data_IF_209423190982
#
_entry.id   IF_209423190982
#
_cell.length_a   1.000
_cell.length_b   1.000
_cell.length_c   1.000
_cell.angle_alpha   90.00
_cell.angle_beta   90.00
_cell.angle_gamma   90.00
#
_symmetry.space_group_name_H-M   'P 1'
#
loop_
_entity.id
_entity.type
_entity.pdbx_description
1 polymer ?
2 non-polymer ?
3 water ?
#
# COMPACT_ATOMS: atom_id res chain seq x y z
N UNK A 1 -17.54 -10.50 -17.16
CA UNK A 1 -17.91 -9.97 -18.50
C UNK A 1 -17.23 -8.62 -18.70
N UNK A 2 -17.69 -7.85 -19.69
CA UNK A 2 -17.13 -6.53 -19.97
C UNK A 2 -17.63 -5.51 -18.95
N UNK A 3 -16.74 -4.64 -18.52
CA UNK A 3 -17.07 -3.61 -17.54
C UNK A 3 -17.72 -2.41 -18.22
N UNK A 4 -18.53 -1.64 -17.47
CA UNK A 4 -19.20 -0.44 -18.00
C UNK A 4 -18.12 0.56 -18.36
N UNK A 5 -18.47 1.60 -19.11
CA UNK A 5 -17.47 2.60 -19.46
C UNK A 5 -17.09 3.41 -18.22
N UNK A 6 -15.79 3.75 -18.06
CA UNK A 6 -15.46 4.55 -16.88
C UNK A 6 -16.14 5.91 -17.03
N UNK A 7 -16.55 6.48 -15.91
CA UNK A 7 -17.23 7.77 -15.89
C UNK A 7 -16.28 8.90 -15.51
N UNK A 8 -15.78 9.62 -16.51
CA UNK A 8 -14.83 10.73 -16.29
C UNK A 8 -15.39 11.94 -15.56
N UNK A 9 -16.65 12.27 -15.80
CA UNK A 9 -17.27 13.40 -15.08
C UNK A 9 -17.42 13.00 -13.58
N UNK A 10 -17.86 11.79 -13.32
CA UNK A 10 -17.98 11.34 -11.94
C UNK A 10 -16.60 11.44 -11.27
N UNK A 11 -15.56 11.01 -11.96
CA UNK A 11 -14.20 11.08 -11.45
C UNK A 11 -13.78 12.55 -11.20
N UNK A 12 -14.15 13.45 -12.10
CA UNK A 12 -13.83 14.88 -11.92
C UNK A 12 -14.50 15.40 -10.63
N UNK A 13 -15.77 15.04 -10.43
CA UNK A 13 -16.53 15.45 -9.25
C UNK A 13 -15.85 14.95 -7.98
N UNK A 14 -15.38 13.71 -8.00
CA UNK A 14 -14.69 13.12 -6.86
C UNK A 14 -13.42 13.91 -6.52
N UNK A 15 -12.62 14.24 -7.53
CA UNK A 15 -11.38 14.99 -7.27
C UNK A 15 -11.67 16.37 -6.72
N UNK A 16 -12.67 17.03 -7.29
CA UNK A 16 -13.06 18.38 -6.90
C UNK A 16 -13.55 18.42 -5.46
N UNK A 17 -14.27 17.39 -5.08
CA UNK A 17 -14.79 17.23 -3.74
C UNK A 17 -13.67 17.03 -2.71
N UNK A 18 -12.67 16.20 -3.06
CA UNK A 18 -11.56 15.96 -2.15
C UNK A 18 -10.82 17.29 -1.92
N UNK A 19 -10.72 18.11 -2.96
CA UNK A 19 -10.09 19.41 -2.84
C UNK A 19 -10.91 20.30 -1.88
N UNK A 20 -12.23 20.31 -2.02
CA UNK A 20 -13.05 21.12 -1.13
C UNK A 20 -12.92 20.62 0.32
N UNK A 21 -12.52 19.36 0.51
CA UNK A 21 -12.38 18.82 1.86
C UNK A 21 -11.00 18.95 2.55
N UNK A 22 -10.01 19.57 1.89
CA UNK A 22 -8.71 19.72 2.51
C UNK A 22 -7.48 19.22 1.75
N UNK A 23 -7.68 18.39 0.74
CA UNK A 23 -6.57 17.86 -0.06
C UNK A 23 -6.03 18.95 -0.98
N UNK A 24 -4.72 19.24 -0.92
CA UNK A 24 -4.21 20.29 -1.82
C UNK A 24 -4.35 19.88 -3.28
N UNK A 25 -4.11 18.60 -3.54
CA UNK A 25 -4.19 18.10 -4.89
C UNK A 25 -4.77 16.72 -4.86
N UNK A 26 -5.18 16.26 -6.04
CA UNK A 26 -5.76 14.93 -6.19
C UNK A 26 -5.75 14.57 -7.68
N UNK A 27 -5.52 13.29 -7.98
CA UNK A 27 -5.48 12.84 -9.35
C UNK A 27 -5.82 11.35 -9.47
N UNK A 28 -6.16 10.94 -10.68
CA UNK A 28 -6.52 9.56 -10.91
C UNK A 28 -6.19 9.20 -12.35
N UNK A 29 -5.70 7.97 -12.56
CA UNK A 29 -5.41 7.48 -13.89
C UNK A 29 -6.10 6.14 -14.02
N UNK A 30 -6.77 5.94 -15.15
CA UNK A 30 -7.45 4.67 -15.43
C UNK A 30 -6.86 4.08 -16.71
N UNK A 31 -6.34 2.86 -16.60
CA UNK A 31 -5.80 2.14 -17.74
C UNK A 31 -6.87 1.15 -18.08
N UNK A 32 -7.71 1.51 -19.04
CA UNK A 32 -8.81 0.68 -19.46
C UNK A 32 -8.45 -0.11 -20.73
N UNK A 33 -7.79 -1.24 -20.54
CA UNK A 33 -7.42 -2.11 -21.64
C UNK A 33 -6.88 -1.36 -22.86
N UNK A 34 -5.89 -0.51 -22.64
CA UNK A 34 -5.31 0.21 -23.77
C UNK A 34 -5.80 1.61 -24.03
N UNK A 35 -6.85 2.04 -23.34
CA UNK A 35 -7.37 3.41 -23.49
C UNK A 35 -7.16 4.04 -22.11
N UNK A 36 -6.43 5.15 -22.08
CA UNK A 36 -6.08 5.85 -20.85
C UNK A 36 -7.06 6.96 -20.47
N UNK A 37 -7.29 7.10 -19.16
CA UNK A 37 -8.12 8.17 -18.62
C UNK A 37 -7.23 8.85 -17.59
N UNK A 38 -7.07 10.16 -17.69
CA UNK A 38 -6.25 10.89 -16.74
C UNK A 38 -6.84 12.25 -16.38
N UNK A 39 -6.97 12.47 -15.07
CA UNK A 39 -7.52 13.69 -14.51
C UNK A 39 -6.74 14.04 -13.27
N UNK A 40 -6.66 15.33 -12.98
CA UNK A 40 -5.96 15.86 -11.81
C UNK A 40 -6.49 17.26 -11.52
N UNK A 41 -6.45 17.66 -10.26
CA UNK A 41 -6.89 18.99 -9.89
C UNK A 41 -6.10 19.39 -8.64
N UNK A 42 -5.79 20.67 -8.53
CA UNK A 42 -5.07 21.12 -7.35
C UNK A 42 -3.57 21.25 -7.55
N UNK A 43 -2.88 21.45 -6.44
CA UNK A 43 -1.44 21.66 -6.45
C UNK A 43 -0.62 20.50 -5.88
N UNK A 44 0.60 20.34 -6.38
CA UNK A 44 1.53 19.33 -5.89
C UNK A 44 2.34 19.93 -4.74
N UNK A 45 2.55 21.24 -4.80
CA UNK A 45 3.30 21.99 -3.81
C UNK A 45 2.45 23.22 -3.52
N UNK A 46 1.70 23.20 -2.42
CA UNK A 46 0.81 24.30 -2.05
C UNK A 46 1.50 25.64 -1.78
N UNK A 47 2.83 25.62 -1.64
CA UNK A 47 3.58 26.84 -1.37
C UNK A 47 4.02 27.57 -2.64
N UNK A 48 4.67 26.84 -3.55
CA UNK A 48 5.13 27.42 -4.81
C UNK A 48 3.96 27.53 -5.79
N UNK A 49 3.00 26.63 -5.66
CA UNK A 49 1.85 26.63 -6.55
C UNK A 49 1.83 25.68 -7.75
N UNK A 50 2.84 24.82 -7.88
CA UNK A 50 2.93 23.87 -9.00
C UNK A 50 1.71 22.94 -9.03
N UNK A 51 1.10 22.79 -10.20
CA UNK A 51 -0.07 21.94 -10.37
C UNK A 51 0.29 20.45 -10.27
N UNK A 52 -0.61 19.66 -9.72
CA UNK A 52 -0.36 18.23 -9.62
C UNK A 52 -0.75 17.63 -10.99
N UNK A 53 -0.10 16.53 -11.39
CA UNK A 53 -0.38 15.87 -12.67
C UNK A 53 -0.31 14.37 -12.42
N UNK A 54 -0.80 13.56 -13.36
CA UNK A 54 -0.79 12.13 -13.18
C UNK A 54 0.58 11.46 -13.34
N UNK A 55 1.60 12.24 -13.71
CA UNK A 55 2.95 11.72 -13.87
C UNK A 55 3.79 11.95 -12.60
N UNK A 56 3.23 12.71 -11.65
CA UNK A 56 3.92 13.01 -10.41
C UNK A 56 4.14 11.76 -9.60
N UNK A 57 5.31 11.67 -8.97
CA UNK A 57 5.68 10.53 -8.16
C UNK A 57 5.21 10.77 -6.72
N UNK A 58 4.98 9.68 -5.99
CA UNK A 58 4.51 9.81 -4.63
C UNK A 58 4.84 8.57 -3.78
N UNK A 59 4.61 8.68 -2.46
CA UNK A 59 4.84 7.57 -1.55
C UNK A 59 3.56 6.77 -1.46
N UNK A 60 3.64 5.49 -1.78
CA UNK A 60 2.48 4.60 -1.81
C UNK A 60 2.06 3.98 -0.49
N UNK A 61 2.83 4.20 0.57
CA UNK A 61 2.50 3.64 1.87
C UNK A 61 2.27 2.13 1.82
N UNK A 62 1.20 1.70 2.49
CA UNK A 62 0.81 0.29 2.57
C UNK A 62 0.68 -0.52 1.29
N UNK A 63 0.64 0.13 0.12
CA UNK A 63 0.56 -0.61 -1.14
C UNK A 63 1.83 -1.46 -1.27
N UNK A 64 2.88 -1.01 -0.57
CA UNK A 64 4.18 -1.68 -0.50
C UNK A 64 4.02 -3.14 -0.08
N UNK A 65 2.97 -3.46 0.68
CA UNK A 65 2.76 -4.83 1.12
C UNK A 65 2.55 -5.82 -0.01
N UNK A 66 1.99 -5.35 -1.14
CA UNK A 66 1.75 -6.21 -2.29
C UNK A 66 3.08 -6.53 -2.96
N UNK A 67 3.99 -5.57 -2.94
CA UNK A 67 5.30 -5.76 -3.52
C UNK A 67 6.02 -6.85 -2.70
N UNK A 68 5.98 -6.72 -1.38
CA UNK A 68 6.58 -7.68 -0.46
C UNK A 68 5.95 -9.06 -0.58
N UNK A 69 4.62 -9.11 -0.67
CA UNK A 69 3.90 -10.38 -0.81
C UNK A 69 4.31 -11.09 -2.09
N UNK A 70 4.44 -10.33 -3.17
CA UNK A 70 4.84 -10.89 -4.47
C UNK A 70 6.23 -11.54 -4.38
N UNK A 71 7.16 -10.88 -3.70
CA UNK A 71 8.50 -11.43 -3.55
C UNK A 71 8.42 -12.76 -2.77
N UNK A 72 7.70 -12.78 -1.64
CA UNK A 72 7.57 -13.99 -0.83
C UNK A 72 6.90 -15.14 -1.60
N UNK A 73 5.87 -14.83 -2.37
CA UNK A 73 5.19 -15.87 -3.12
C UNK A 73 6.09 -16.46 -4.22
N UNK A 74 6.99 -15.65 -4.76
CA UNK A 74 7.93 -16.12 -5.77
C UNK A 74 8.93 -17.06 -5.07
N UNK A 75 9.26 -16.74 -3.82
CA UNK A 75 10.15 -17.54 -3.01
C UNK A 75 9.50 -18.90 -2.72
N UNK A 76 8.18 -18.91 -2.61
CA UNK A 76 7.43 -20.16 -2.40
C UNK A 76 7.53 -20.99 -3.68
N UNK A 77 7.37 -20.30 -4.81
CA UNK A 77 7.44 -20.91 -6.14
C UNK A 77 8.80 -21.55 -6.38
N UNK A 78 9.85 -20.92 -5.85
CA UNK A 78 11.21 -21.41 -5.98
C UNK A 78 11.58 -22.54 -5.00
N UNK A 79 10.69 -22.82 -4.04
CA UNK A 79 10.94 -23.87 -3.08
C UNK A 79 11.71 -23.43 -1.85
N UNK A 80 11.90 -22.12 -1.69
CA UNK A 80 12.64 -21.56 -0.56
C UNK A 80 11.80 -21.24 0.67
N UNK A 81 10.49 -21.19 0.52
CA UNK A 81 9.60 -20.85 1.63
C UNK A 81 8.34 -21.68 1.61
N UNK A 82 7.88 -22.09 2.79
CA UNK A 82 6.63 -22.83 2.90
C UNK A 82 5.65 -21.94 3.70
N UNK A 83 4.53 -21.58 3.10
CA UNK A 83 3.55 -20.71 3.75
C UNK A 83 3.05 -21.21 5.09
N UNK A 84 3.02 -22.53 5.29
CA UNK A 84 2.52 -23.08 6.55
C UNK A 84 3.54 -23.45 7.61
N UNK A 85 4.79 -23.05 7.36
CA UNK A 85 5.88 -23.25 8.29
C UNK A 85 5.86 -22.10 9.29
N UNK A 86 6.37 -22.38 10.47
CA UNK A 86 6.44 -21.38 11.53
C UNK A 86 7.45 -20.29 11.15
N UNK A 87 7.13 -19.04 11.50
CA UNK A 87 8.01 -17.90 11.23
C UNK A 87 9.30 -18.13 11.99
N UNK A 88 9.20 -18.77 13.16
CA UNK A 88 10.34 -19.07 14.01
C UNK A 88 11.30 -20.10 13.41
N UNK A 89 10.82 -20.82 12.42
CA UNK A 89 11.59 -21.83 11.70
C UNK A 89 12.67 -21.14 10.85
N UNK A 90 12.30 -20.01 10.23
CA UNK A 90 13.21 -19.26 9.37
C UNK A 90 13.97 -18.19 10.11
N UNK A 91 13.41 -17.74 11.21
CA UNK A 91 14.00 -16.70 12.02
C UNK A 91 13.89 -17.16 13.48
N UNK A 92 14.81 -18.03 13.93
CA UNK A 92 14.80 -18.56 15.29
C UNK A 92 14.75 -17.51 16.39
N UNK A 93 13.94 -17.84 17.40
CA UNK A 93 13.78 -16.99 18.56
C UNK A 93 13.21 -15.59 18.34
N UNK A 94 12.58 -15.34 17.19
CA UNK A 94 12.01 -14.03 16.90
C UNK A 94 10.67 -13.78 17.60
N UNK A 95 9.73 -14.70 17.42
CA UNK A 95 8.40 -14.55 17.99
C UNK A 95 8.21 -15.41 19.24
N UNK A 96 7.35 -14.96 20.19
CA UNK A 96 7.09 -15.72 21.42
C UNK A 96 6.23 -16.98 21.26
N UNK A 97 5.74 -17.21 20.04
CA UNK A 97 4.92 -18.38 19.75
C UNK A 97 5.36 -19.02 18.43
N UNK A 98 5.66 -20.32 18.48
CA UNK A 98 6.09 -21.08 17.32
C UNK A 98 4.92 -21.38 16.40
N UNK A 99 3.70 -21.28 16.91
CA UNK A 99 2.52 -21.58 16.10
C UNK A 99 2.10 -20.55 15.06
N UNK A 100 2.71 -19.37 15.11
CA UNK A 100 2.44 -18.31 14.15
C UNK A 100 3.18 -18.63 12.85
N UNK A 101 2.44 -18.83 11.77
CA UNK A 101 3.04 -19.17 10.46
C UNK A 101 3.25 -17.97 9.51
N UNK A 102 3.97 -18.21 8.41
CA UNK A 102 4.22 -17.17 7.41
C UNK A 102 2.86 -16.78 6.81
N UNK A 103 1.98 -17.75 6.57
CA UNK A 103 0.68 -17.46 5.99
C UNK A 103 -0.15 -16.52 6.86
N UNK A 104 -0.05 -16.69 8.18
CA UNK A 104 -0.78 -15.87 9.16
C UNK A 104 -0.24 -14.43 9.21
N UNK A 105 1.08 -14.28 9.07
CA UNK A 105 1.70 -12.97 9.07
C UNK A 105 1.30 -12.22 7.79
N UNK A 106 1.20 -12.94 6.68
CA UNK A 106 0.86 -12.34 5.38
C UNK A 106 -0.59 -11.92 5.23
N UNK A 107 -1.48 -12.56 6.00
CA UNK A 107 -2.88 -12.26 5.89
C UNK A 107 -3.44 -11.52 7.14
N UNK A 108 -2.54 -11.02 7.98
CA UNK A 108 -2.90 -10.31 9.21
C UNK A 108 -3.75 -11.13 10.19
N UNK A 109 -3.36 -12.40 10.40
CA UNK A 109 -4.07 -13.24 11.35
C UNK A 109 -3.11 -13.71 12.43
N UNK A 110 -1.97 -13.06 12.53
CA UNK A 110 -0.95 -13.47 13.48
C UNK A 110 -1.09 -13.06 14.94
N UNK A 111 -1.82 -11.97 15.21
CA UNK A 111 -1.96 -11.50 16.57
C UNK A 111 -0.90 -10.52 17.02
N UNK A 112 0.03 -10.15 16.13
CA UNK A 112 1.09 -9.23 16.49
C UNK A 112 0.56 -7.79 16.61
N UNK A 113 0.85 -7.18 17.75
CA UNK A 113 0.42 -5.83 18.02
C UNK A 113 1.07 -4.91 17.02
N UNK A 114 0.33 -3.91 16.56
CA UNK A 114 0.89 -2.96 15.61
C UNK A 114 1.55 -1.81 16.37
N UNK A 115 2.87 -1.71 16.30
CA UNK A 115 3.61 -0.65 16.99
C UNK A 115 3.26 0.81 16.58
N UNK A 116 2.67 1.02 15.39
CA UNK A 116 2.35 2.39 14.97
C UNK A 116 1.30 3.01 15.88
N UNK A 117 0.56 2.17 16.62
CA UNK A 117 -0.45 2.66 17.56
C UNK A 117 0.27 3.42 18.66
N UNK A 118 1.53 3.07 18.88
CA UNK A 118 2.34 3.72 19.90
C UNK A 118 3.02 4.96 19.33
N UNK A 119 3.50 4.86 18.10
CA UNK A 119 4.20 5.96 17.45
C UNK A 119 3.37 7.17 17.09
N UNK A 120 2.22 6.92 16.47
CA UNK A 120 1.34 7.97 15.98
C UNK A 120 0.06 8.25 16.76
N UNK A 121 0.09 8.14 18.07
CA UNK A 121 -1.09 8.43 18.88
C UNK A 121 -1.39 9.92 18.61
N UNK A 122 -0.34 10.74 18.59
CA UNK A 122 -0.45 12.15 18.29
C UNK A 122 0.18 12.26 16.90
N UNK A 123 -0.64 12.48 15.89
CA UNK A 123 -0.20 12.57 14.48
C UNK A 123 1.06 13.40 14.20
N UNK A 124 0.98 14.72 14.36
CA UNK A 124 2.14 15.58 14.10
C UNK A 124 3.34 15.31 15.02
N UNK A 125 3.14 15.28 16.35
CA UNK A 125 4.29 15.01 17.22
C UNK A 125 4.91 13.63 16.89
N UNK A 126 4.07 12.68 16.47
CA UNK A 126 4.54 11.34 16.11
C UNK A 126 5.39 11.38 14.85
N UNK A 127 4.93 12.09 13.83
CA UNK A 127 5.69 12.22 12.59
C UNK A 127 7.04 12.94 12.84
N UNK A 128 7.02 13.98 13.67
CA UNK A 128 8.25 14.72 13.95
C UNK A 128 9.27 13.85 14.69
N UNK A 129 8.77 12.93 15.50
CA UNK A 129 9.59 12.03 16.29
C UNK A 129 10.29 10.94 15.44
N UNK A 130 9.61 10.39 14.44
CA UNK A 130 10.20 9.34 13.61
C UNK A 130 10.67 9.69 12.18
N UNK A 131 10.33 10.87 11.66
CA UNK A 131 10.70 11.23 10.28
C UNK A 131 12.17 11.09 9.90
N UNK A 132 13.04 11.45 10.84
CA UNK A 132 14.47 11.38 10.61
C UNK A 132 15.17 10.22 11.31
N UNK A 133 14.40 9.26 11.79
CA UNK A 133 14.98 8.10 12.47
C UNK A 133 15.18 6.90 11.55
N UNK A 134 16.22 6.12 11.83
CA UNK A 134 16.49 4.91 11.06
C UNK A 134 16.38 3.74 12.02
N UNK A 135 15.47 2.83 11.69
CA UNK A 135 15.19 1.65 12.49
C UNK A 135 15.62 0.38 11.77
N UNK A 136 15.96 -0.65 12.54
CA UNK A 136 16.29 -1.95 11.97
C UNK A 136 14.97 -2.73 12.06
N UNK A 137 14.88 -3.87 11.38
CA UNK A 137 13.67 -4.68 11.44
C UNK A 137 13.47 -5.15 12.87
N UNK A 138 14.57 -5.47 13.54
CA UNK A 138 14.51 -5.93 14.91
C UNK A 138 13.93 -4.88 15.84
N UNK A 139 14.29 -3.61 15.64
CA UNK A 139 13.79 -2.51 16.48
C UNK A 139 12.26 -2.48 16.51
N UNK A 140 11.66 -2.63 15.33
CA UNK A 140 10.22 -2.59 15.18
C UNK A 140 9.55 -3.80 15.79
N UNK A 141 10.08 -4.99 15.52
CA UNK A 141 9.48 -6.20 16.08
C UNK A 141 9.51 -6.11 17.60
N UNK A 142 10.63 -5.69 18.16
CA UNK A 142 10.76 -5.54 19.61
C UNK A 142 9.75 -4.52 20.20
N UNK A 143 9.39 -3.51 19.42
CA UNK A 143 8.40 -2.53 19.87
C UNK A 143 7.05 -3.23 19.94
N UNK A 144 6.75 -4.05 18.92
CA UNK A 144 5.49 -4.81 18.87
C UNK A 144 5.37 -5.83 20.01
N UNK A 145 6.49 -6.51 20.29
CA UNK A 145 6.57 -7.54 21.33
C UNK A 145 6.52 -7.03 22.80
N UNK A 146 6.57 -5.71 23.00
CA UNK A 146 6.43 -5.16 24.35
C UNK A 146 4.96 -5.36 24.79
N UNK A 147 4.07 -5.50 23.81
CA UNK A 147 2.64 -5.74 24.05
C UNK A 147 2.34 -7.22 23.79
N UNK A 148 1.30 -7.75 24.40
CA UNK A 148 0.98 -9.16 24.15
C UNK A 148 0.33 -9.32 22.79
N UNK A 149 0.08 -10.55 22.38
CA UNK A 149 -0.58 -10.74 21.10
C UNK A 149 -2.04 -10.39 21.33
N UNK A 150 -2.77 -10.10 20.26
CA UNK A 150 -4.16 -9.69 20.40
C UNK A 150 -5.16 -10.81 20.21
N UNK A 151 -4.67 -11.96 19.76
CA UNK A 151 -5.51 -13.12 19.52
C UNK A 151 -4.58 -14.32 19.29
N UNK A 152 -5.17 -15.52 19.29
CA UNK A 152 -4.40 -16.76 19.08
C UNK A 152 -4.02 -16.87 17.62
N UNK A 153 -2.88 -17.52 17.32
CA UNK A 153 -2.41 -17.68 15.93
C UNK A 153 -3.47 -18.09 14.90
N UNK A 154 -3.67 -17.24 13.91
CA UNK A 154 -4.65 -17.50 12.86
C UNK A 154 -6.12 -17.28 13.22
N UNK A 155 -6.39 -17.00 14.49
CA UNK A 155 -7.77 -16.84 14.97
C UNK A 155 -8.61 -15.71 14.39
N UNK A 156 -8.01 -14.57 14.03
CA UNK A 156 -8.79 -13.45 13.51
C UNK A 156 -7.98 -12.41 12.79
N UNK A 157 -8.64 -11.63 11.94
CA UNK A 157 -7.97 -10.57 11.20
C UNK A 157 -7.83 -9.33 12.07
N UNK A 158 -6.63 -8.76 12.05
CA UNK A 158 -6.28 -7.55 12.76
C UNK A 158 -5.09 -7.01 11.98
N UNK A 159 -5.30 -5.92 11.24
CA UNK A 159 -4.23 -5.32 10.46
C UNK A 159 -3.08 -4.85 11.36
N UNK A 160 -1.85 -5.22 11.00
CA UNK A 160 -0.68 -4.82 11.79
C UNK A 160 0.53 -4.66 10.86
N UNK A 161 1.17 -3.48 10.90
CA UNK A 161 2.35 -3.20 10.08
C UNK A 161 3.48 -4.18 10.38
N UNK A 162 3.53 -4.60 11.64
CA UNK A 162 4.51 -5.54 12.12
C UNK A 162 4.62 -6.78 11.23
N UNK A 163 3.48 -7.22 10.73
CA UNK A 163 3.44 -8.40 9.88
C UNK A 163 4.34 -8.27 8.67
N UNK A 164 4.39 -7.09 8.07
CA UNK A 164 5.22 -6.94 6.91
C UNK A 164 6.64 -6.45 7.18
N UNK A 165 6.92 -6.16 8.45
CA UNK A 165 8.27 -5.83 8.87
C UNK A 165 8.88 -7.24 8.97
N UNK A 166 8.14 -8.17 9.57
CA UNK A 166 8.55 -9.56 9.65
C UNK A 166 8.72 -10.04 8.20
N UNK A 167 7.81 -9.63 7.30
CA UNK A 167 7.89 -10.06 5.91
C UNK A 167 9.22 -9.64 5.28
N UNK A 168 9.63 -8.40 5.55
CA UNK A 168 10.89 -7.92 5.03
C UNK A 168 12.08 -8.70 5.58
N UNK A 169 12.09 -8.97 6.88
CA UNK A 169 13.17 -9.71 7.52
C UNK A 169 13.31 -11.11 6.90
N UNK A 170 12.19 -11.76 6.61
CA UNK A 170 12.14 -13.08 6.01
C UNK A 170 12.81 -13.06 4.63
N UNK A 171 12.43 -12.08 3.82
CA UNK A 171 12.98 -11.91 2.48
C UNK A 171 14.49 -11.76 2.52
N UNK A 172 14.99 -10.92 3.42
CA UNK A 172 16.44 -10.73 3.49
C UNK A 172 17.19 -11.96 3.99
N UNK A 173 16.60 -12.67 4.93
CA UNK A 173 17.20 -13.88 5.49
C UNK A 173 17.28 -15.02 4.47
N UNK A 174 16.18 -15.30 3.80
CA UNK A 174 16.15 -16.37 2.81
C UNK A 174 16.94 -16.12 1.53
N UNK A 175 17.14 -14.85 1.17
CA UNK A 175 17.85 -14.51 -0.06
C UNK A 175 19.25 -13.97 0.17
N UNK A 176 19.52 -13.45 1.36
CA UNK A 176 20.83 -12.88 1.63
C UNK A 176 21.04 -11.53 0.95
N UNK A 177 19.96 -10.94 0.42
CA UNK A 177 20.05 -9.64 -0.24
C UNK A 177 19.08 -8.69 0.46
N UNK A 178 19.31 -7.40 0.32
CA UNK A 178 18.41 -6.42 0.91
C UNK A 178 17.08 -6.48 0.14
N UNK A 179 16.02 -6.00 0.75
CA UNK A 179 14.73 -6.02 0.08
C UNK A 179 14.70 -5.13 -1.19
N UNK A 180 15.56 -4.12 -1.24
CA UNK A 180 15.62 -3.20 -2.38
C UNK A 180 16.02 -3.96 -3.64
N UNK A 181 17.06 -4.79 -3.50
CA UNK A 181 17.59 -5.63 -4.55
C UNK A 181 16.49 -6.59 -5.01
N UNK A 182 15.77 -7.18 -4.05
CA UNK A 182 14.71 -8.12 -4.37
C UNK A 182 13.60 -7.47 -5.17
N UNK A 183 13.14 -6.29 -4.74
CA UNK A 183 12.08 -5.58 -5.48
C UNK A 183 12.55 -5.26 -6.89
N UNK A 184 13.77 -4.74 -6.98
CA UNK A 184 14.31 -4.37 -8.28
C UNK A 184 14.38 -5.55 -9.25
N UNK A 185 15.04 -6.63 -8.83
CA UNK A 185 15.20 -7.79 -9.69
C UNK A 185 13.95 -8.56 -10.06
N UNK A 186 13.08 -8.82 -9.08
CA UNK A 186 11.86 -9.55 -9.29
C UNK A 186 10.64 -8.76 -9.76
N UNK A 187 10.61 -7.46 -9.51
CA UNK A 187 9.43 -6.67 -9.87
C UNK A 187 9.72 -5.43 -10.70
N UNK A 188 10.47 -4.47 -10.15
CA UNK A 188 10.72 -3.23 -10.86
C UNK A 188 11.30 -3.39 -12.25
N UNK A 189 12.45 -4.05 -12.33
CA UNK A 189 13.13 -4.24 -13.61
C UNK A 189 12.32 -5.02 -14.62
N UNK A 190 11.88 -6.24 -14.27
CA UNK A 190 11.10 -7.03 -15.24
C UNK A 190 9.88 -6.32 -15.79
N UNK A 191 9.21 -5.54 -14.94
CA UNK A 191 7.99 -4.85 -15.33
C UNK A 191 8.30 -3.49 -15.96
N UNK A 192 9.56 -3.09 -15.92
CA UNK A 192 10.00 -1.80 -16.45
C UNK A 192 9.25 -0.62 -15.80
N UNK A 193 9.23 -0.63 -14.46
CA UNK A 193 8.57 0.41 -13.66
C UNK A 193 9.60 1.48 -13.35
N UNK A 194 9.70 2.46 -14.26
CA UNK A 194 10.70 3.52 -14.14
C UNK A 194 10.48 4.64 -13.12
N UNK A 195 9.30 4.67 -12.50
CA UNK A 195 8.97 5.67 -11.49
C UNK A 195 8.90 5.01 -10.11
N UNK A 196 9.30 3.74 -10.03
CA UNK A 196 9.18 2.99 -8.79
C UNK A 196 10.50 2.78 -8.06
N UNK A 197 10.56 3.20 -6.81
CA UNK A 197 11.76 3.11 -6.04
C UNK A 197 11.54 2.68 -4.60
N UNK A 198 12.57 2.08 -4.03
CA UNK A 198 12.59 1.74 -2.62
C UNK A 198 13.98 2.29 -2.29
N UNK A 199 14.03 3.50 -1.75
CA UNK A 199 15.28 4.17 -1.44
C UNK A 199 15.65 4.24 0.04
N UNK A 200 14.89 3.57 0.91
CA UNK A 200 15.15 3.58 2.35
C UNK A 200 16.64 3.46 2.64
N UNK A 201 17.19 4.26 3.58
CA UNK A 201 16.57 5.29 4.43
C UNK A 201 16.66 6.71 3.90
N UNK A 202 16.74 6.85 2.58
CA UNK A 202 16.83 8.16 1.95
C UNK A 202 15.50 8.93 2.13
N UNK A 203 15.59 10.24 2.30
CA UNK A 203 14.42 11.09 2.52
C UNK A 203 13.91 11.82 1.28
N UNK A 204 14.68 11.78 0.20
CA UNK A 204 14.32 12.47 -1.03
C UNK A 204 13.54 11.54 -1.92
N UNK A 205 12.63 12.10 -2.70
CA UNK A 205 11.84 11.35 -3.68
C UNK A 205 12.49 11.77 -5.00
N UNK A 206 13.05 10.81 -5.75
CA UNK A 206 13.69 11.19 -7.02
C UNK A 206 12.68 11.75 -8.02
N UNK A 207 13.15 12.68 -8.83
CA UNK A 207 12.31 13.28 -9.85
C UNK A 207 11.14 14.14 -9.38
N UNK A 208 10.29 14.51 -10.34
CA UNK A 208 9.12 15.31 -10.09
C UNK A 208 8.11 14.53 -9.22
N UNK A 209 7.83 15.05 -8.04
CA UNK A 209 6.90 14.41 -7.13
C UNK A 209 5.86 15.38 -6.58
N UNK A 210 4.80 14.80 -6.06
CA UNK A 210 3.74 15.55 -5.44
C UNK A 210 4.19 15.58 -3.99
N UNK A 211 4.13 16.74 -3.38
CA UNK A 211 4.52 16.87 -2.00
C UNK A 211 3.32 16.36 -1.20
N UNK A 212 3.57 15.87 0.00
CA UNK A 212 2.50 15.36 0.85
C UNK A 212 2.25 16.30 2.01
N UNK A 213 0.99 16.51 2.38
CA UNK A 213 0.67 17.40 3.49
C UNK A 213 -0.14 16.69 4.54
N UNK A 214 0.43 16.61 5.73
CA UNK A 214 -0.18 15.95 6.85
C UNK A 214 -1.19 16.86 7.54
N UNK A 215 -2.44 16.42 7.67
CA UNK A 215 -3.44 17.24 8.34
C UNK A 215 -3.25 17.04 9.86
N UNK A 216 -3.28 18.13 10.64
CA UNK A 216 -3.10 17.94 12.08
C UNK A 216 -4.40 17.45 12.72
N UNK A 217 -4.31 16.97 13.96
CA UNK A 217 -5.48 16.43 14.66
C UNK A 217 -6.48 17.49 15.07
N UNK A 218 -6.01 18.72 15.23
CA UNK A 218 -6.87 19.82 15.63
C UNK A 218 -7.55 20.45 14.43
N UNK A 219 -8.87 20.64 14.55
CA UNK A 219 -9.66 21.23 13.48
C UNK A 219 -9.15 22.63 13.13
N UNK A 220 -8.92 22.85 11.85
CA UNK A 220 -8.44 24.12 11.37
C UNK A 220 -6.94 24.33 11.48
N UNK A 221 -6.19 23.29 11.84
CA UNK A 221 -4.74 23.46 11.95
C UNK A 221 -4.05 23.63 10.61
N UNK A 222 -2.89 24.32 10.63
CA UNK A 222 -2.09 24.57 9.43
C UNK A 222 -1.50 23.26 8.96
N UNK A 223 -1.50 23.03 7.65
CA UNK A 223 -0.93 21.78 7.10
C UNK A 223 0.60 21.73 7.26
N UNK A 224 1.10 20.52 7.51
CA UNK A 224 2.51 20.23 7.70
C UNK A 224 3.07 19.49 6.48
N UNK A 225 4.11 20.04 5.87
CA UNK A 225 4.72 19.39 4.71
C UNK A 225 5.41 18.15 5.27
N UNK A 226 4.98 16.98 4.83
CA UNK A 226 5.60 15.72 5.29
C UNK A 226 6.30 14.93 4.19
N UNK A 227 6.58 15.58 3.06
CA UNK A 227 7.21 14.91 1.93
C UNK A 227 8.49 14.11 2.21
N UNK A 228 9.43 14.72 2.93
CA UNK A 228 10.71 14.09 3.18
C UNK A 228 10.92 13.43 4.53
N UNK A 229 10.94 12.10 4.50
CA UNK A 229 11.13 11.28 5.70
C UNK A 229 11.74 9.96 5.28
N UNK A 230 12.30 9.24 6.25
CA UNK A 230 12.94 7.96 5.96
C UNK A 230 11.94 6.83 5.72
N UNK A 231 10.75 6.94 6.31
CA UNK A 231 9.72 5.91 6.23
C UNK A 231 10.33 4.63 6.83
N UNK A 232 11.34 4.82 7.68
CA UNK A 232 12.04 3.69 8.30
C UNK A 232 11.17 2.94 9.32
N UNK A 233 10.08 3.57 9.74
CA UNK A 233 9.17 2.95 10.68
C UNK A 233 8.28 1.93 9.96
N UNK A 234 8.23 1.99 8.63
CA UNK A 234 7.42 1.08 7.82
C UNK A 234 8.22 0.07 6.98
N UNK A 235 9.24 0.57 6.27
CA UNK A 235 10.09 -0.22 5.41
C UNK A 235 9.31 -1.16 4.50
N UNK A 236 9.48 -2.47 4.64
CA UNK A 236 8.78 -3.42 3.78
C UNK A 236 7.24 -3.39 3.95
N UNK A 237 6.76 -2.60 4.89
CA UNK A 237 5.32 -2.44 5.13
C UNK A 237 4.79 -1.17 4.45
N UNK A 238 5.67 -0.27 4.02
CA UNK A 238 5.17 0.95 3.39
C UNK A 238 6.12 2.03 2.86
N UNK A 239 7.33 1.67 2.44
CA UNK A 239 8.27 2.67 1.96
C UNK A 239 8.47 2.82 0.46
N UNK A 240 7.72 2.07 -0.35
CA UNK A 240 7.85 2.18 -1.80
C UNK A 240 7.34 3.53 -2.38
N UNK A 241 8.03 4.02 -3.40
CA UNK A 241 7.70 5.25 -4.12
C UNK A 241 7.29 4.83 -5.53
N UNK A 242 6.19 5.34 -6.04
CA UNK A 242 5.78 4.95 -7.38
C UNK A 242 4.98 6.04 -8.09
N UNK A 243 4.28 5.68 -9.16
CA UNK A 243 3.47 6.62 -9.93
C UNK A 243 2.18 5.88 -10.26
N UNK A 244 1.20 6.61 -10.81
CA UNK A 244 -0.07 6.01 -11.18
C UNK A 244 0.12 4.97 -12.27
N UNK A 245 0.94 5.29 -13.26
CA UNK A 245 1.23 4.39 -14.36
C UNK A 245 1.90 3.10 -13.86
N UNK A 246 2.86 3.22 -12.94
CA UNK A 246 3.54 2.04 -12.44
C UNK A 246 2.68 1.14 -11.56
N UNK A 247 1.84 1.74 -10.73
CA UNK A 247 0.97 0.95 -9.88
C UNK A 247 -0.10 0.29 -10.76
N UNK A 248 -0.52 0.99 -11.81
CA UNK A 248 -1.51 0.43 -12.73
C UNK A 248 -0.89 -0.77 -13.44
N UNK A 249 0.38 -0.67 -13.81
CA UNK A 249 1.08 -1.77 -14.48
C UNK A 249 1.30 -2.95 -13.53
N UNK A 250 1.79 -2.66 -12.34
CA UNK A 250 2.02 -3.68 -11.33
C UNK A 250 0.72 -4.48 -11.06
N UNK A 251 -0.38 -3.81 -10.72
CA UNK A 251 -1.62 -4.56 -10.45
C UNK A 251 -2.25 -5.26 -11.65
N UNK A 252 -2.06 -4.72 -12.84
CA UNK A 252 -2.59 -5.39 -14.02
C UNK A 252 -1.74 -6.67 -14.28
N UNK A 253 -0.43 -6.60 -14.04
CA UNK A 253 0.46 -7.75 -14.25
C UNK A 253 0.21 -8.83 -13.19
N UNK A 254 -0.03 -8.41 -11.96
CA UNK A 254 -0.29 -9.33 -10.86
C UNK A 254 -1.57 -10.11 -11.12
N UNK A 255 -2.64 -9.40 -11.46
CA UNK A 255 -3.93 -10.02 -11.68
C UNK A 255 -4.05 -10.86 -12.94
N UNK A 256 -3.20 -10.59 -13.94
CA UNK A 256 -3.26 -11.36 -15.18
C UNK A 256 -2.35 -12.60 -15.15
N UNK A 257 -1.67 -12.79 -14.02
CA UNK A 257 -0.81 -13.95 -13.84
C UNK A 257 0.66 -13.89 -14.28
N UNK A 258 1.23 -12.70 -14.43
CA UNK A 258 2.61 -12.56 -14.88
C UNK A 258 3.67 -12.47 -13.79
N UNK A 259 3.26 -12.46 -12.52
CA UNK A 259 4.23 -12.30 -11.44
C UNK A 259 4.56 -13.53 -10.62
N UNK A 260 3.83 -14.61 -10.83
CA UNK A 260 4.04 -15.83 -10.07
C UNK A 260 3.23 -16.93 -10.70
N UNK A 261 3.32 -18.13 -10.15
CA UNK A 261 2.56 -19.25 -10.66
C UNK A 261 1.07 -19.09 -10.33
N UNK A 262 0.22 -19.78 -11.08
CA UNK A 262 -1.21 -19.73 -10.85
C UNK A 262 -1.54 -20.25 -9.45
N UNK A 263 -0.81 -21.27 -9.01
CA UNK A 263 -1.04 -21.88 -7.71
C UNK A 263 -0.85 -20.87 -6.58
N UNK A 264 0.17 -20.02 -6.70
CA UNK A 264 0.42 -19.01 -5.66
C UNK A 264 -0.52 -17.82 -5.73
N UNK A 265 -0.96 -17.46 -6.93
CA UNK A 265 -1.91 -16.37 -7.10
C UNK A 265 -3.23 -16.75 -6.46
N UNK A 266 -3.62 -18.02 -6.57
CA UNK A 266 -4.87 -18.44 -5.94
C UNK A 266 -4.69 -18.42 -4.43
N UNK A 267 -3.48 -18.68 -3.95
CA UNK A 267 -3.22 -18.63 -2.51
C UNK A 267 -3.34 -17.20 -2.02
N UNK A 268 -2.83 -16.27 -2.83
CA UNK A 268 -2.83 -14.84 -2.51
C UNK A 268 -4.21 -14.25 -2.41
N UNK A 269 -5.14 -14.81 -3.18
CA UNK A 269 -6.51 -14.35 -3.19
C UNK A 269 -7.39 -15.21 -2.31
N UNK A 270 -6.82 -15.79 -1.26
CA UNK A 270 -7.63 -16.61 -0.33
C UNK A 270 -8.09 -15.61 0.72
N UNK A 271 -9.29 -15.09 0.52
CA UNK A 271 -9.84 -14.05 1.37
C UNK A 271 -10.27 -14.34 2.81
N UNK A 272 -9.79 -13.50 3.71
CA UNK A 272 -10.19 -13.56 5.11
C UNK A 272 -11.16 -12.38 5.14
N UNK A 273 -12.30 -12.53 5.79
CA UNK A 273 -13.29 -11.47 5.84
C UNK A 273 -12.87 -10.31 6.74
N UNK A 274 -12.89 -9.09 6.19
CA UNK A 274 -12.52 -7.87 6.93
C UNK A 274 -13.83 -7.26 7.45
N UNK A 275 -14.82 -7.20 6.57
CA UNK A 275 -16.16 -6.67 6.87
C UNK A 275 -17.08 -7.05 5.70
N UNK A 276 -18.28 -6.48 5.65
CA UNK A 276 -19.27 -6.80 4.60
C UNK A 276 -18.85 -6.71 3.14
N UNK A 277 -18.04 -5.71 2.81
CA UNK A 277 -17.63 -5.50 1.43
C UNK A 277 -16.12 -5.62 1.16
N UNK A 278 -15.36 -6.11 2.13
CA UNK A 278 -13.92 -6.21 1.93
C UNK A 278 -13.31 -7.52 2.38
N UNK A 279 -12.19 -7.88 1.75
CA UNK A 279 -11.48 -9.09 2.08
C UNK A 279 -9.98 -8.80 2.03
N UNK A 280 -9.17 -9.68 2.59
CA UNK A 280 -7.72 -9.50 2.58
C UNK A 280 -7.15 -10.90 2.38
N UNK A 281 -6.22 -11.03 1.42
CA UNK A 281 -5.61 -12.33 1.16
C UNK A 281 -4.21 -12.28 1.71
N UNK A 282 -3.21 -12.42 0.83
CA UNK A 282 -1.82 -12.34 1.27
C UNK A 282 -1.23 -11.03 0.72
N UNK A 283 -1.31 -9.98 1.54
CA UNK A 283 -0.82 -8.69 1.11
C UNK A 283 -1.66 -8.13 -0.02
N UNK A 284 -2.93 -8.51 -0.08
CA UNK A 284 -3.83 -8.03 -1.14
C UNK A 284 -5.22 -7.80 -0.58
N UNK A 285 -5.90 -6.73 -1.01
CA UNK A 285 -7.26 -6.43 -0.54
C UNK A 285 -8.26 -6.68 -1.66
N UNK A 286 -9.49 -6.96 -1.27
CA UNK A 286 -10.59 -7.13 -2.22
C UNK A 286 -11.63 -6.13 -1.73
N UNK A 287 -12.18 -5.34 -2.65
CA UNK A 287 -13.23 -4.38 -2.32
C UNK A 287 -14.39 -4.72 -3.23
N UNK A 288 -15.58 -4.85 -2.65
CA UNK A 288 -16.79 -5.17 -3.39
C UNK A 288 -17.46 -3.86 -3.71
N UNK A 289 -17.62 -3.58 -5.00
CA UNK A 289 -18.21 -2.34 -5.47
C UNK A 289 -19.73 -2.47 -5.48
N UNK A 290 -20.44 -1.34 -5.55
CA UNK A 290 -21.91 -1.34 -5.52
C UNK A 290 -22.61 -1.96 -6.71
N UNK A 291 -22.02 -1.86 -7.89
CA UNK A 291 -22.63 -2.44 -9.09
C UNK A 291 -22.42 -3.96 -9.19
N UNK A 292 -21.89 -4.56 -8.14
CA UNK A 292 -21.70 -6.01 -8.12
C UNK A 292 -20.43 -6.58 -8.74
N UNK A 293 -19.34 -5.83 -8.69
CA UNK A 293 -18.06 -6.29 -9.23
C UNK A 293 -17.05 -6.08 -8.11
N UNK A 294 -16.00 -6.88 -8.09
CA UNK A 294 -14.98 -6.77 -7.06
C UNK A 294 -13.67 -6.31 -7.67
N UNK A 295 -12.92 -5.49 -6.96
CA UNK A 295 -11.63 -5.01 -7.47
C UNK A 295 -10.56 -5.50 -6.51
N UNK A 296 -9.35 -5.67 -7.03
CA UNK A 296 -8.22 -6.19 -6.25
C UNK A 296 -7.02 -5.26 -6.29
N UNK A 297 -6.36 -5.11 -5.15
CA UNK A 297 -5.21 -4.23 -5.09
C UNK A 297 -4.85 -3.91 -3.65
N UNK A 298 -4.69 -2.61 -3.36
CA UNK A 298 -4.34 -2.18 -2.01
C UNK A 298 -4.43 -0.65 -1.85
N UNK A 299 -4.67 -0.22 -0.62
CA UNK A 299 -4.74 1.20 -0.30
C UNK A 299 -3.44 1.50 0.43
N UNK A 300 -3.15 2.78 0.56
CA UNK A 300 -1.95 3.17 1.23
C UNK A 300 -2.17 4.52 1.85
N UNK A 301 -1.69 4.63 3.07
CA UNK A 301 -1.76 5.86 3.83
C UNK A 301 -0.38 5.94 4.48
N UNK A 302 0.26 7.08 4.32
CA UNK A 302 1.56 7.34 4.90
C UNK A 302 1.42 8.85 5.06
N UNK A 303 2.21 9.49 5.92
CA UNK A 303 2.05 10.93 6.11
C UNK A 303 2.03 11.77 4.85
N UNK A 304 0.89 12.39 4.59
CA UNK A 304 0.74 13.26 3.45
C UNK A 304 0.23 12.67 2.15
N UNK A 305 -0.03 11.37 2.11
CA UNK A 305 -0.50 10.75 0.88
C UNK A 305 -1.56 9.67 1.13
N UNK A 306 -2.61 9.68 0.32
CA UNK A 306 -3.70 8.69 0.38
C UNK A 306 -3.71 8.05 -1.00
N UNK A 307 -3.46 6.74 -1.07
CA UNK A 307 -3.42 6.01 -2.35
C UNK A 307 -4.41 4.86 -2.44
N UNK A 308 -5.04 4.70 -3.62
CA UNK A 308 -5.96 3.58 -3.90
C UNK A 308 -5.43 3.02 -5.22
N UNK A 309 -5.01 1.77 -5.22
CA UNK A 309 -4.52 1.15 -6.44
C UNK A 309 -5.23 -0.20 -6.53
N UNK A 310 -6.18 -0.30 -7.47
CA UNK A 310 -6.97 -1.52 -7.66
C UNK A 310 -7.09 -1.92 -9.14
N UNK A 311 -7.43 -3.18 -9.38
CA UNK A 311 -7.56 -3.69 -10.73
C UNK A 311 -8.68 -4.71 -10.82
N UNK A 312 -9.20 -4.95 -12.01
CA UNK A 312 -10.25 -5.94 -12.17
C UNK A 312 -9.68 -7.38 -12.07
N UNK A 313 -10.54 -8.37 -11.90
CA UNK A 313 -10.13 -9.75 -11.76
C UNK A 313 -9.12 -10.22 -12.81
N UNK A 314 -9.25 -9.76 -14.05
CA UNK A 314 -8.34 -10.21 -15.09
C UNK A 314 -7.21 -9.24 -15.41
N UNK A 315 -7.13 -8.15 -14.67
CA UNK A 315 -6.10 -7.17 -14.92
C UNK A 315 -6.31 -6.25 -16.12
N UNK A 316 -7.44 -6.38 -16.82
CA UNK A 316 -7.72 -5.53 -17.98
C UNK A 316 -7.93 -4.05 -17.65
N UNK A 317 -8.48 -3.76 -16.49
CA UNK A 317 -8.69 -2.36 -16.10
C UNK A 317 -8.05 -2.17 -14.74
N UNK A 318 -7.15 -1.19 -14.61
CA UNK A 318 -6.51 -0.88 -13.32
C UNK A 318 -6.68 0.61 -13.05
N UNK A 319 -6.72 0.99 -11.78
CA UNK A 319 -6.88 2.39 -11.42
C UNK A 319 -6.04 2.80 -10.22
N UNK A 320 -5.44 3.98 -10.31
CA UNK A 320 -4.67 4.53 -9.22
C UNK A 320 -5.10 5.99 -9.01
N UNK A 321 -5.60 6.27 -7.82
CA UNK A 321 -6.01 7.61 -7.45
C UNK A 321 -5.07 8.04 -6.32
N UNK A 322 -4.83 9.33 -6.19
CA UNK A 322 -3.93 9.85 -5.18
C UNK A 322 -4.36 11.25 -4.78
N UNK A 323 -4.37 11.51 -3.48
CA UNK A 323 -4.66 12.84 -2.95
C UNK A 323 -3.44 13.08 -2.06
N UNK A 324 -2.82 14.25 -2.16
CA UNK A 324 -1.64 14.52 -1.34
C UNK A 324 -1.83 15.05 0.08
N UNK A 325 -2.64 14.35 0.87
CA UNK A 325 -2.84 14.71 2.28
C UNK A 325 -3.26 13.45 3.02
N UNK A 326 -3.04 13.43 4.33
CA UNK A 326 -3.47 12.29 5.13
C UNK A 326 -4.04 12.85 6.43
N UNK A 327 -4.57 11.96 7.27
CA UNK A 327 -5.22 12.33 8.55
C UNK A 327 -6.41 13.28 8.33
N UNK A 328 -7.18 12.94 7.31
CA UNK A 328 -8.37 13.69 6.95
C UNK A 328 -9.31 12.57 6.47
N UNK A 329 -10.20 12.13 7.34
CA UNK A 329 -11.12 11.06 6.98
C UNK A 329 -12.11 11.44 5.87
N UNK A 330 -12.46 12.73 5.77
CA UNK A 330 -13.35 13.15 4.70
C UNK A 330 -12.67 12.91 3.32
N UNK A 331 -11.40 13.30 3.17
CA UNK A 331 -10.72 13.05 1.90
C UNK A 331 -10.57 11.53 1.64
N UNK A 332 -10.25 10.78 2.68
CA UNK A 332 -10.08 9.33 2.57
C UNK A 332 -11.35 8.66 2.00
N UNK A 333 -12.50 8.93 2.61
CA UNK A 333 -13.78 8.36 2.16
C UNK A 333 -14.15 8.79 0.73
N UNK A 334 -14.01 10.09 0.43
CA UNK A 334 -14.32 10.64 -0.88
C UNK A 334 -13.49 10.00 -2.00
N UNK A 335 -12.18 9.86 -1.78
CA UNK A 335 -11.32 9.28 -2.82
C UNK A 335 -11.67 7.84 -3.19
N UNK A 336 -12.22 7.09 -2.24
CA UNK A 336 -12.61 5.70 -2.47
C UNK A 336 -13.65 5.60 -3.58
N UNK A 337 -14.32 6.72 -3.84
CA UNK A 337 -15.35 6.83 -4.86
C UNK A 337 -14.82 6.78 -6.29
N UNK A 338 -13.54 7.07 -6.48
CA UNK A 338 -12.94 7.00 -7.82
C UNK A 338 -13.15 5.56 -8.32
N UNK A 339 -13.21 4.63 -7.39
CA UNK A 339 -13.38 3.21 -7.72
C UNK A 339 -14.73 2.91 -8.30
N UNK A 340 -15.76 3.57 -7.78
CA UNK A 340 -17.11 3.38 -8.26
C UNK A 340 -17.23 3.92 -9.67
N UNK A 341 -16.73 5.14 -9.88
CA UNK A 341 -16.78 5.79 -11.19
C UNK A 341 -15.93 5.08 -12.23
N UNK A 342 -14.74 4.68 -11.84
CA UNK A 342 -13.82 4.03 -12.75
C UNK A 342 -14.28 2.65 -13.18
N UNK A 343 -14.79 1.86 -12.25
CA UNK A 343 -15.24 0.49 -12.56
C UNK A 343 -16.72 0.31 -12.82
N UNK A 344 -17.55 0.97 -12.02
CA UNK A 344 -19.00 0.86 -12.17
C UNK A 344 -19.61 1.80 -13.22
N UNK A 345 -18.92 2.91 -13.52
CA UNK A 345 -19.42 3.82 -14.53
C UNK A 345 -20.52 4.78 -14.08
N UNK A 346 -21.20 5.36 -15.06
CA UNK A 346 -22.27 6.32 -14.83
C UNK A 346 -23.46 5.67 -14.11
N UNK A 347 -23.96 6.31 -13.05
CA UNK A 347 -25.10 5.76 -12.32
C UNK A 347 -26.38 5.82 -13.15
#
# INVERSE_FOLDING_TARGET
ADLPAPDDTGLQAVLHTALSQGAPGAMVRVDDNGTIHQLSEGVADRATGRAITTTDRFRVGSVTKSFSAVVLLQLVDEGKLDLDASVNTYLPGLLPDDRITVRQVMSHRSGLYDYTNDMFAQTVPGFESVRNKVFSYQDLITLSLKHGVTNAPGAAYSYSNTNFVVAGMLIEKLTGHSVATEYQNRIFTPLNLTDTFYVHPDTVIPGTHANGYLTPDEAGGALVDSTEQTVSWAQSAGAVISSTQDLDTFFSALMSGQLMSAAQLAQMQQWTTVNSTQGYGLGLRRRDLSCGISVYGHTGTVQGYYTYAFASKDGKRSVTALANTSNNVNVLNTMARTLESAFCGKPTT
#
